data_IF_039847582026
#
_entry.id   IF_039847582026
#
_cell.length_a   1.000
_cell.length_b   1.000
_cell.length_c   1.000
_cell.angle_alpha   90.00
_cell.angle_beta   90.00
_cell.angle_gamma   90.00
#
_symmetry.space_group_name_H-M   'P 1'
#
loop_
_entity.id
_entity.type
_entity.pdbx_description
1 polymer ?
#
# COMPACT_ATOMS: atom_id res chain seq x y z
N UNK A 1 -13.90 45.47 -4.91
CA UNK A 1 -13.07 44.12 -3.77
C UNK A 1 -14.64 43.62 -2.93
N UNK A 2 -14.20 42.66 -3.65
CA UNK A 2 -15.11 40.51 -3.04
C UNK A 2 -13.91 39.69 -2.95
N UNK A 3 -14.20 39.85 -1.82
CA UNK A 3 -13.16 38.61 -0.73
C UNK A 3 -14.21 37.56 -0.79
N UNK A 4 -13.91 36.61 -1.68
CA UNK A 4 -14.25 35.01 -1.46
C UNK A 4 -13.83 34.05 -0.63
N UNK A 5 -14.09 34.00 0.67
CA UNK A 5 -13.49 32.81 1.26
C UNK A 5 -13.77 31.53 0.45
N UNK A 6 -13.02 31.02 0.61
CA UNK A 6 -13.06 29.07 0.27
C UNK A 6 -12.93 28.64 1.23
N UNK A 7 -13.82 28.06 2.09
CA UNK A 7 -14.04 27.25 2.89
C UNK A 7 -13.79 25.83 2.86
N UNK A 8 -12.97 24.58 2.75
CA UNK A 8 -12.80 23.52 3.30
C UNK A 8 -13.65 22.48 2.31
N UNK A 9 -12.76 21.73 1.03
CA UNK A 9 -13.51 20.67 0.54
C UNK A 9 -12.02 19.49 0.72
N UNK A 10 -11.56 18.69 1.48
CA UNK A 10 -11.09 18.08 1.72
C UNK A 10 -11.24 16.86 2.73
N UNK A 11 -12.62 16.03 2.49
CA UNK A 11 -12.35 14.68 3.13
C UNK A 11 -13.33 13.85 2.81
N UNK A 12 -13.52 13.83 1.41
CA UNK A 12 -13.87 12.94 0.24
C UNK A 12 -13.82 12.10 -0.38
N UNK A 13 -12.42 12.06 -0.21
CA UNK A 13 -11.61 11.48 -1.58
C UNK A 13 -10.90 9.74 -0.42
N UNK A 14 -11.05 9.24 0.64
CA UNK A 14 -10.60 8.27 1.56
C UNK A 14 -11.34 7.16 1.48
N UNK A 15 -12.95 7.43 1.29
CA UNK A 15 -13.93 5.98 1.27
C UNK A 15 -13.73 5.25 0.12
N UNK A 16 -13.46 5.93 -0.93
CA UNK A 16 -13.93 4.85 -2.24
C UNK A 16 -12.56 4.15 -2.34
N UNK A 17 -11.39 4.56 -2.24
CA UNK A 17 -10.21 3.14 -2.03
C UNK A 17 -10.32 2.15 -0.43
N UNK A 18 -11.33 2.49 0.01
CA UNK A 18 -11.26 1.50 1.75
C UNK A 18 -12.64 0.39 1.06
N UNK A 19 -13.41 0.79 0.37
CA UNK A 19 -14.25 -0.38 0.13
C UNK A 19 -14.43 -1.58 -0.85
N UNK A 20 -12.87 -1.05 -1.74
CA UNK A 20 -12.17 -2.47 -2.66
C UNK A 20 -11.27 -3.18 -1.30
N UNK A 21 -11.12 -2.91 -0.14
CA UNK A 21 -10.29 -3.72 0.64
C UNK A 21 -10.96 -4.32 1.81
N UNK A 22 -11.88 -4.34 2.25
CA UNK A 22 -12.46 -4.73 2.93
C UNK A 22 -12.87 -6.30 2.24
N UNK A 23 -13.53 -6.06 0.88
CA UNK A 23 -13.95 -7.83 0.56
C UNK A 23 -12.61 -8.44 -0.21
N UNK A 24 -11.63 -7.92 0.39
CA UNK A 24 -9.91 -9.43 0.00
C UNK A 24 -9.58 -9.43 1.60
N UNK A 25 -10.06 -8.94 2.53
CA UNK A 25 -9.31 -9.12 3.30
C UNK A 25 -9.44 -10.36 4.74
N UNK A 26 -10.34 -11.08 4.08
CA UNK A 26 -10.56 -12.30 4.79
C UNK A 26 -10.02 -13.73 5.08
N UNK A 27 -8.88 -13.53 4.83
CA UNK A 27 -8.06 -14.84 5.00
C UNK A 27 -6.98 -15.00 5.77
N UNK A 28 -6.61 -16.19 6.75
CA UNK A 28 -5.45 -15.40 7.49
C UNK A 28 -3.75 -15.23 6.47
N UNK A 29 -3.59 -15.83 5.81
CA UNK A 29 -2.54 -15.97 4.43
C UNK A 29 -2.14 -14.60 4.35
N UNK A 30 -2.70 -13.75 4.88
CA UNK A 30 -2.73 -11.82 4.20
C UNK A 30 -1.92 -11.35 5.78
N UNK A 31 -1.69 -11.95 6.81
CA UNK A 31 -1.34 -11.37 8.01
C UNK A 31 0.12 -10.56 7.56
N UNK A 32 1.11 -11.61 6.40
CA UNK A 32 2.79 -11.21 6.04
C UNK A 32 2.52 -9.99 4.63
N UNK A 33 1.44 -10.95 4.18
CA UNK A 33 1.86 -10.14 2.63
C UNK A 33 1.36 -8.37 3.24
N UNK A 34 1.90 -7.17 3.00
CA UNK A 34 1.67 -6.41 2.60
C UNK A 34 1.36 -5.74 1.34
N UNK A 35 0.03 -5.80 1.38
CA UNK A 35 -0.78 -4.46 -0.13
C UNK A 35 -0.08 -3.59 -0.40
N UNK A 36 1.38 -3.84 -1.41
CA UNK A 36 2.25 -2.75 -1.96
C UNK A 36 1.44 -1.64 -2.62
N UNK A 37 -0.20 -2.11 -2.53
CA UNK A 37 -0.94 -0.92 -3.46
C UNK A 37 -1.23 0.61 -2.83
N UNK A 38 0.47 0.86 -2.79
CA UNK A 38 0.35 2.58 -3.38
C UNK A 38 0.43 3.27 -1.85
N UNK A 39 1.18 3.72 -1.52
CA UNK A 39 1.55 5.00 -0.81
C UNK A 39 0.60 5.57 0.41
N UNK A 40 0.24 4.50 1.24
CA UNK A 40 -0.35 4.66 2.44
C UNK A 40 0.30 4.87 3.41
N UNK A 41 0.86 5.89 3.81
CA UNK A 41 1.42 5.91 5.62
C UNK A 41 0.96 4.75 6.23
N UNK A 42 2.02 4.16 6.90
CA UNK A 42 1.30 2.54 7.63
C UNK A 42 0.25 2.82 8.16
N UNK A 43 -0.85 1.95 8.55
CA UNK A 43 -2.17 2.06 9.47
C UNK A 43 -1.44 1.88 10.77
N UNK A 44 -0.64 1.53 11.06
CA UNK A 44 -0.40 1.25 12.33
C UNK A 44 0.02 2.48 12.64
N UNK A 45 1.29 2.89 11.49
CA UNK A 45 1.91 4.34 12.13
C UNK A 45 1.00 5.56 12.13
N UNK A 46 -0.03 5.41 11.08
CA UNK A 46 -0.97 6.38 11.59
C UNK A 46 -1.73 6.55 12.93
N UNK A 47 -2.28 5.27 13.23
CA UNK A 47 -2.90 5.28 14.77
C UNK A 47 -1.60 5.72 15.87
N UNK A 48 -0.43 5.01 15.71
CA UNK A 48 0.30 5.74 16.92
C UNK A 48 0.52 6.97 16.42
N UNK A 49 0.74 7.67 15.71
CA UNK A 49 0.33 9.32 15.72
C UNK A 49 -1.00 9.61 16.19
N UNK A 50 -2.25 9.38 15.62
CA UNK A 50 -3.00 9.86 15.88
C UNK A 50 -3.05 9.90 18.22
N UNK A 51 -2.55 8.50 17.90
CA UNK A 51 -2.56 8.45 19.75
C UNK A 51 -1.48 9.31 20.10
N UNK A 52 -0.43 9.51 19.82
CA UNK A 52 0.59 10.54 20.63
C UNK A 52 0.03 11.56 20.36
N UNK A 53 -0.86 12.51 19.28
CA UNK A 53 -1.36 14.05 19.17
C UNK A 53 -2.41 13.77 20.32
N UNK A 54 -2.84 12.84 20.54
CA UNK A 54 -4.29 12.62 22.09
C UNK A 54 -2.87 12.85 22.76
N UNK A 55 -1.89 11.87 23.22
CA UNK A 55 -1.31 12.29 24.49
C UNK A 55 -0.57 13.68 24.38
N UNK A 56 -0.48 14.64 23.40
CA UNK A 56 0.14 16.11 23.38
C UNK A 56 -1.26 16.99 23.94
N UNK A 57 -2.37 16.46 23.23
CA UNK A 57 -3.58 17.28 23.63
C UNK A 57 -3.50 16.59 25.68
N UNK A 58 -3.99 16.21 26.00
CA UNK A 58 -3.76 15.37 27.17
C UNK A 58 -2.66 16.19 28.33
N UNK A 59 -1.05 16.28 28.12
CA UNK A 59 -0.39 16.81 28.80
C UNK A 59 -0.70 18.11 28.89
N UNK A 60 -1.26 18.88 27.30
CA UNK A 60 -1.83 20.54 27.22
C UNK A 60 -2.49 20.88 28.27
N UNK A 61 -3.48 19.54 28.96
CA UNK A 61 -4.61 19.95 30.20
C UNK A 61 -4.20 20.35 31.24
N UNK A 62 -4.94 21.67 32.38
CA UNK A 62 -4.73 21.67 33.52
C UNK A 62 -4.79 20.57 34.47
N UNK A 63 -3.85 20.18 35.38
CA UNK A 63 -3.40 19.33 36.23
C UNK A 63 -5.18 18.93 37.61
N UNK A 64 -5.91 20.18 37.31
CA UNK A 64 -7.51 19.37 37.77
C UNK A 64 -8.30 18.83 36.82
N UNK A 65 -8.01 18.58 35.57
CA UNK A 65 -8.59 18.86 34.63
C UNK A 65 -8.62 16.76 34.06
N UNK A 66 -10.03 16.47 34.72
CA UNK A 66 -10.22 14.74 34.80
C UNK A 66 -9.28 14.13 34.09
N UNK A 67 -9.23 14.30 32.29
CA UNK A 67 -8.81 13.53 31.19
C UNK A 67 -6.81 13.64 31.80
N UNK A 68 -6.75 14.83 32.37
CA UNK A 68 -5.26 14.86 32.99
C UNK A 68 -4.90 13.79 34.16
N UNK A 69 -5.68 13.95 34.91
CA UNK A 69 -5.83 12.66 36.01
C UNK A 69 -5.80 11.53 35.60
N UNK A 70 -6.76 11.19 34.41
CA UNK A 70 -6.72 10.01 33.47
C UNK A 70 -6.10 9.13 33.42
N UNK A 71 -4.64 10.39 32.77
CA UNK A 71 -3.10 10.07 32.59
C UNK A 71 -2.17 9.93 33.31
N UNK A 72 -2.00 10.62 34.32
CA UNK A 72 -1.40 10.44 35.15
C UNK A 72 -1.71 8.58 36.34
N UNK A 73 -3.00 7.96 36.28
CA UNK A 73 -3.38 7.41 36.64
C UNK A 73 -3.03 6.20 36.10
N UNK A 74 -3.17 6.27 34.30
CA UNK A 74 -2.90 5.39 33.22
C UNK A 74 -1.41 5.39 33.18
N UNK A 75 -0.13 5.92 33.65
CA UNK A 75 0.93 6.22 34.31
C UNK A 75 1.23 5.22 35.32
N UNK A 76 0.52 5.29 36.36
CA UNK A 76 0.75 4.64 37.58
C UNK A 76 0.38 3.27 36.91
N UNK A 77 -0.57 2.66 36.47
CA UNK A 77 -0.83 1.55 36.14
C UNK A 77 -0.21 0.95 35.16
N UNK A 78 0.66 1.71 34.52
CA UNK A 78 1.69 1.00 33.05
C UNK A 78 3.31 0.81 34.23
N UNK A 79 3.48 1.69 34.95
CA UNK A 79 4.41 1.41 35.88
C UNK A 79 4.18 -0.18 36.94
N UNK A 80 3.30 -0.14 37.28
CA UNK A 80 2.63 -1.71 37.63
C UNK A 80 2.54 -3.04 36.95
N UNK A 81 2.97 -2.16 35.34
CA UNK A 81 2.80 -3.78 34.48
C UNK A 81 1.08 -4.31 34.48
N UNK A 82 0.34 -3.06 34.92
CA UNK A 82 -1.43 -3.43 34.74
C UNK A 82 -1.96 -2.81 33.54
N UNK A 83 -3.01 -3.32 32.51
CA UNK A 83 -3.62 -2.57 31.49
C UNK A 83 -4.16 -1.42 31.75
N UNK A 84 -3.52 -0.51 30.84
CA UNK A 84 -3.65 0.87 30.87
C UNK A 84 -3.28 1.74 29.24
N UNK A 85 -3.79 2.56 29.35
CA UNK A 85 -4.11 3.57 27.60
C UNK A 85 -2.21 3.82 27.31
N UNK A 86 -1.58 4.40 28.61
CA UNK A 86 -0.30 4.24 28.38
C UNK A 86 0.57 3.05 28.15
N UNK A 87 0.47 1.90 28.72
CA UNK A 87 0.92 0.23 28.10
C UNK A 87 0.67 0.59 26.66
N UNK A 88 -0.96 0.83 26.30
CA UNK A 88 -1.68 0.46 25.14
C UNK A 88 -0.84 0.79 23.60
N UNK A 89 -0.58 2.29 24.39
CA UNK A 89 0.46 3.17 23.55
C UNK A 89 1.68 2.73 23.61
N UNK A 90 2.43 2.27 24.59
CA UNK A 90 3.60 1.44 23.95
C UNK A 90 3.70 0.39 23.32
N UNK A 91 2.76 -0.60 23.56
CA UNK A 91 2.27 -1.62 22.27
C UNK A 91 2.46 -0.81 21.05
N UNK A 92 1.59 -0.30 20.78
CA UNK A 92 1.38 0.64 19.38
C UNK A 92 2.57 0.74 18.95
N UNK A 93 3.30 1.44 19.23
CA UNK A 93 4.49 2.28 19.26
C UNK A 93 5.63 1.22 18.85
N UNK A 94 5.72 0.09 19.88
CA UNK A 94 6.20 -1.63 19.42
C UNK A 94 6.11 -1.59 17.75
N UNK A 95 4.55 -1.78 17.77
CA UNK A 95 3.87 -2.62 16.36
C UNK A 95 4.15 -1.85 15.53
N UNK A 96 5.06 -0.79 15.09
CA UNK A 96 5.13 0.17 14.03
C UNK A 96 6.63 -1.12 13.09
N UNK A 97 6.67 -0.89 11.69
CA UNK A 97 7.75 -1.64 11.28
C UNK A 97 9.15 -0.84 11.38
N UNK A 98 9.46 -0.32 12.57
CA UNK A 98 10.93 0.02 12.69
C UNK A 98 10.32 0.56 14.33
N UNK A 99 12.23 0.29 14.69
CA UNK A 99 12.57 0.71 15.92
C UNK A 99 11.75 2.01 16.29
N UNK A 100 11.27 2.27 17.37
CA UNK A 100 10.71 3.57 17.98
C UNK A 100 11.63 3.88 19.55
N UNK A 101 12.12 5.03 20.04
CA UNK A 101 11.80 5.55 21.52
C UNK A 101 10.96 4.94 22.41
N UNK A 102 11.54 4.39 23.35
CA UNK A 102 10.62 3.86 24.45
C UNK A 102 9.55 5.13 24.90
N UNK A 103 8.58 5.10 25.14
CA UNK A 103 8.21 6.14 25.90
C UNK A 103 8.81 6.26 27.23
N UNK A 104 8.94 7.12 27.61
CA UNK A 104 9.23 7.86 28.78
C UNK A 104 8.21 8.43 30.02
N UNK A 105 8.06 8.68 31.01
CA UNK A 105 7.12 8.60 31.72
C UNK A 105 6.04 10.01 31.44
N UNK A 106 4.36 9.40 30.94
CA UNK A 106 3.78 9.75 30.18
C UNK A 106 3.18 11.05 30.54
N UNK A 107 2.94 10.98 32.24
CA UNK A 107 2.66 12.15 33.16
C UNK A 107 3.35 13.60 33.10
N UNK A 108 4.87 13.23 32.55
CA UNK A 108 5.80 14.17 33.28
C UNK A 108 6.34 14.59 32.04
N UNK A 109 5.75 13.96 30.71
CA UNK A 109 6.32 14.15 28.97
C UNK A 109 5.63 15.90 28.81
N UNK A 110 6.53 16.75 28.63
CA UNK A 110 6.48 17.48 27.74
C UNK A 110 5.92 17.80 26.68
N UNK A 111 4.91 19.31 26.63
CA UNK A 111 4.67 19.43 25.55
C UNK A 111 5.69 19.26 23.88
N UNK A 112 6.96 20.14 23.69
CA UNK A 112 8.06 19.87 22.93
C UNK A 112 8.34 18.22 23.12
N UNK A 113 8.58 17.49 24.03
CA UNK A 113 8.79 16.19 24.05
C UNK A 113 7.47 15.19 22.98
N UNK A 114 6.16 15.22 23.48
CA UNK A 114 5.70 14.80 22.51
C UNK A 114 5.40 15.23 21.11
N UNK A 115 5.94 16.60 20.36
CA UNK A 115 6.49 17.15 19.33
C UNK A 115 7.27 16.08 18.79
N UNK A 116 8.32 16.11 19.89
CA UNK A 116 9.70 15.16 19.43
C UNK A 116 9.11 13.81 18.71
N UNK A 117 8.86 12.99 19.48
CA UNK A 117 8.27 11.40 19.41
C UNK A 117 7.26 11.62 18.38
N UNK A 118 6.51 12.63 18.05
CA UNK A 118 5.74 12.62 16.39
C UNK A 118 6.87 12.63 15.53
N UNK A 119 7.34 13.62 15.69
CA UNK A 119 8.44 14.33 14.78
C UNK A 119 9.46 12.90 14.13
N UNK A 120 10.20 11.90 15.16
CA UNK A 120 10.89 10.67 15.13
C UNK A 120 9.85 9.64 14.42
N UNK A 121 8.67 9.58 15.04
CA UNK A 121 7.73 8.44 14.04
C UNK A 121 7.23 9.25 12.79
N UNK A 122 7.48 10.38 12.41
CA UNK A 122 7.03 10.46 10.91
C UNK A 122 8.42 10.21 10.12
N UNK A 123 9.38 10.69 10.84
CA UNK A 123 10.89 10.60 10.02
C UNK A 123 10.95 9.08 9.70
N UNK A 124 11.10 8.32 10.50
CA UNK A 124 11.37 6.85 10.59
C UNK A 124 10.17 6.18 9.56
N UNK A 125 9.06 6.04 9.90
CA UNK A 125 8.48 6.05 9.01
C UNK A 125 8.24 6.32 7.43
N UNK A 126 8.60 7.45 7.28
CA UNK A 126 9.43 7.78 6.14
C UNK A 126 10.28 7.60 5.32
N UNK A 127 11.69 7.16 5.72
CA UNK A 127 12.42 6.27 5.27
C UNK A 127 12.53 4.70 5.57
N UNK A 128 11.62 4.06 6.28
CA UNK A 128 11.01 2.85 6.46
C UNK A 128 10.23 2.61 5.00
N UNK A 129 9.19 3.67 4.75
CA UNK A 129 8.51 3.61 3.24
C UNK A 129 9.49 3.75 2.02
N UNK A 130 10.61 4.87 2.03
CA UNK A 130 11.45 4.51 0.91
C UNK A 130 12.58 3.79 0.86
N UNK A 131 13.50 3.45 2.24
CA UNK A 131 13.66 1.81 1.81
C UNK A 131 13.06 0.62 1.69
N UNK A 132 11.85 0.57 1.83
CA UNK A 132 11.42 -0.57 1.15
C UNK A 132 11.05 -1.04 0.26
N UNK A 133 10.63 0.49 -0.62
CA UNK A 133 10.23 0.77 -2.22
C UNK A 133 11.67 0.34 -3.03
N UNK A 134 12.89 0.88 -2.65
CA UNK A 134 14.21 0.79 -2.89
C UNK A 134 14.48 -1.00 -2.95
N UNK A 135 14.03 -1.44 -1.72
CA UNK A 135 14.94 -3.11 -1.69
C UNK A 135 14.19 -3.52 -2.49
N UNK A 136 12.73 -3.55 -2.92
CA UNK A 136 11.81 -4.53 -3.25
C UNK A 136 11.65 -4.26 -5.01
N UNK A 137 12.34 -5.90 -5.19
CA UNK A 137 12.60 -6.31 -6.56
C UNK A 137 11.17 -6.28 -7.32
N UNK A 138 9.54 -6.53 -6.58
CA UNK A 138 8.65 -5.75 -8.03
C UNK A 138 8.30 -5.14 -8.17
N UNK A 139 8.78 -3.76 -7.13
CA UNK A 139 8.76 -2.37 -7.53
C UNK A 139 9.62 -1.97 -8.30
N UNK A 140 10.30 -2.18 -9.58
CA UNK A 140 11.43 -1.48 -10.21
C UNK A 140 11.12 -0.46 -10.72
N UNK A 141 9.95 0.18 -11.30
CA UNK A 141 9.11 1.51 -11.55
C UNK A 141 9.50 2.46 -10.56
N UNK A 142 9.60 2.50 -9.43
CA UNK A 142 9.42 3.42 -8.50
C UNK A 142 10.70 3.54 -7.40
N UNK A 143 11.50 2.75 -8.01
CA UNK A 143 12.77 3.20 -7.84
C UNK A 143 13.19 4.40 -7.99
N UNK A 144 14.59 4.52 -7.50
CA UNK A 144 15.15 6.57 -7.54
C UNK A 144 13.96 7.46 -8.27
N UNK A 145 12.62 7.15 -7.18
CA UNK A 145 11.37 8.27 -8.43
C UNK A 145 11.56 9.64 -8.16
N UNK A 146 11.28 10.06 -8.65
CA UNK A 146 11.18 11.69 -8.86
C UNK A 146 9.91 12.26 -9.50
N UNK A 147 8.98 12.59 -8.25
CA UNK A 147 7.78 12.97 -8.53
C UNK A 147 7.73 14.78 -9.38
N UNK A 148 7.23 14.48 -10.52
CA UNK A 148 6.80 15.85 -11.43
C UNK A 148 6.05 16.30 -10.07
N UNK A 149 6.57 18.27 -10.69
CA UNK A 149 5.88 19.14 -9.98
C UNK A 149 5.18 19.71 -11.40
N UNK A 150 4.00 20.79 -10.95
CA UNK A 150 3.35 21.05 -11.78
C UNK A 150 4.34 22.48 -12.22
N UNK A 151 5.30 22.94 -11.81
CA UNK A 151 6.15 23.48 -12.09
C UNK A 151 7.68 23.37 -11.38
N UNK A 152 8.80 23.41 -12.20
CA UNK A 152 9.72 23.42 -11.49
C UNK A 152 10.50 21.67 -12.04
N UNK A 153 11.52 21.76 -11.75
CA UNK A 153 12.65 19.95 -11.85
C UNK A 153 11.30 19.49 -10.86
N UNK A 154 11.30 17.90 -11.54
CA UNK A 154 11.48 17.08 -10.80
C UNK A 154 11.86 16.81 -9.15
N UNK A 155 11.45 16.50 -8.18
CA UNK A 155 11.41 16.48 -6.98
C UNK A 155 11.59 14.84 -6.17
N UNK A 156 12.69 14.50 -5.39
CA UNK A 156 12.74 13.24 -4.57
C UNK A 156 11.54 13.36 -3.52
N UNK A 157 9.86 12.82 -3.63
CA UNK A 157 9.61 13.12 -2.40
C UNK A 157 8.74 11.95 -1.97
N UNK A 158 9.08 11.25 -1.05
CA UNK A 158 9.39 10.05 -0.17
C UNK A 158 7.55 9.51 -0.21
N UNK A 159 6.78 11.14 0.23
CA UNK A 159 5.71 10.89 0.96
C UNK A 159 4.91 11.98 0.05
N UNK A 160 3.94 11.75 -0.69
CA UNK A 160 3.10 13.26 -1.61
C UNK A 160 1.87 12.31 -2.10
N UNK A 161 0.49 12.59 -2.89
CA UNK A 161 -0.77 12.92 -3.22
C UNK A 161 0.31 12.31 -4.70
N UNK A 162 0.26 11.99 -6.18
CA UNK A 162 1.07 11.64 -6.86
C UNK A 162 -0.18 11.74 -8.15
N UNK A 163 1.34 13.05 -8.88
CA UNK A 163 0.34 12.99 -10.07
C UNK A 163 -0.74 12.76 -10.76
N UNK A 164 -0.28 11.73 -10.94
CA UNK A 164 -1.35 10.44 -12.06
C UNK A 164 -2.63 10.46 -11.66
N UNK A 165 -2.64 10.29 -10.04
CA UNK A 165 -4.01 10.30 -9.34
C UNK A 165 -5.43 11.57 -9.65
N UNK A 166 -4.41 12.68 -9.98
CA UNK A 166 -5.35 13.76 -10.19
C UNK A 166 -5.01 13.99 -11.83
N UNK A 167 -4.14 13.41 -12.49
CA UNK A 167 -4.18 13.87 -14.02
C UNK A 167 -5.00 12.79 -14.80
N UNK A 168 -4.89 11.62 -14.23
CA UNK A 168 -5.28 10.45 -15.03
C UNK A 168 -6.93 10.20 -14.30
N UNK A 169 -7.78 10.98 -15.44
CA UNK A 169 -9.40 11.61 -15.22
C UNK A 169 -10.20 10.26 -14.94
N UNK A 170 -9.59 9.08 -15.95
CA UNK A 170 -10.62 7.97 -16.47
C UNK A 170 -10.22 6.83 -15.55
N UNK A 171 -11.43 6.31 -14.35
CA UNK A 171 -10.99 5.17 -13.16
C UNK A 171 -10.52 4.43 -13.55
N UNK A 172 -10.74 3.45 -14.46
CA UNK A 172 -10.04 2.48 -15.31
C UNK A 172 -8.17 2.51 -15.48
N UNK A 173 -8.18 3.76 -15.96
CA UNK A 173 -6.95 3.73 -16.63
C UNK A 173 -6.31 3.95 -15.27
N UNK A 174 -6.32 5.22 -14.33
CA UNK A 174 -6.12 5.44 -12.98
C UNK A 174 -5.86 3.60 -12.21
N UNK A 175 -6.68 3.14 -12.18
CA UNK A 175 -6.75 1.50 -11.25
C UNK A 175 -5.47 0.70 -12.04
N UNK A 176 -5.52 0.91 -13.33
CA UNK A 176 -4.39 -0.21 -14.00
C UNK A 176 -3.01 0.35 -13.91
N UNK A 177 -2.63 1.64 -14.07
CA UNK A 177 -1.89 2.56 -13.74
C UNK A 177 -1.11 1.94 -12.20
N UNK A 178 -1.78 2.99 -11.19
CA UNK A 178 -2.17 2.26 -9.58
C UNK A 178 -1.41 0.64 -9.88
N UNK A 179 -2.19 -0.27 -10.13
CA UNK A 179 -1.94 -1.58 -10.30
C UNK A 179 -0.02 -1.79 -10.23
N UNK A 180 -0.03 -1.53 -12.02
CA UNK A 180 1.31 -1.73 -12.41
C UNK A 180 2.22 -1.10 -11.59
N UNK A 181 2.29 0.54 -11.35
CA UNK A 181 3.12 0.83 -9.97
C UNK A 181 3.40 0.24 -8.42
N UNK A 182 2.43 -0.85 -8.25
CA UNK A 182 2.14 -1.20 -6.88
C UNK A 182 2.74 -2.90 -7.07
N UNK A 183 3.19 -3.30 -8.10
CA UNK A 183 3.47 -5.02 -8.27
C UNK A 183 2.15 -5.29 -8.34
N UNK A 184 0.83 -5.16 -8.55
CA UNK A 184 0.30 -5.68 -8.44
C UNK A 184 -0.56 -6.74 -9.91
N UNK A 185 0.22 -7.00 -10.73
CA UNK A 185 0.44 -7.25 -11.86
C UNK A 185 0.80 -8.85 -11.63
N UNK A 186 2.23 -9.20 -10.84
CA UNK A 186 2.64 -10.22 -10.63
C UNK A 186 3.62 -10.47 -11.58
N UNK A 187 4.30 -9.47 -12.54
CA UNK A 187 5.66 -10.12 -13.67
C UNK A 187 6.24 -11.40 -12.49
N UNK A 188 6.42 -12.36 -13.39
CA UNK A 188 6.88 -13.57 -13.46
C UNK A 188 8.31 -13.69 -13.12
N UNK A 189 9.02 -12.55 -13.96
CA UNK A 189 10.46 -12.36 -13.60
C UNK A 189 10.78 -11.56 -12.50
N UNK A 190 9.79 -11.11 -11.62
CA UNK A 190 10.03 -9.87 -10.79
C UNK A 190 10.05 -10.82 -9.39
N UNK A 191 10.95 -12.31 -8.91
CA UNK A 191 10.50 -12.65 -7.86
C UNK A 191 11.48 -12.43 -6.95
N UNK A 192 11.52 -12.10 -5.83
CA UNK A 192 12.48 -11.61 -4.68
C UNK A 192 13.52 -13.19 -4.96
N UNK A 193 13.09 -14.43 -5.17
CA UNK A 193 13.96 -15.72 -5.53
C UNK A 193 14.05 -16.01 -6.69
N UNK A 194 14.71 -15.41 -7.94
CA UNK A 194 14.77 -16.13 -9.07
C UNK A 194 15.33 -17.28 -9.39
N UNK A 195 16.36 -18.08 -8.66
CA UNK A 195 17.40 -19.00 -8.39
C UNK A 195 16.11 -20.21 -8.09
N UNK A 196 15.65 -19.47 -7.95
CA UNK A 196 14.34 -20.80 -6.91
C UNK A 196 13.65 -21.08 -8.46
N UNK A 197 13.66 -20.69 -9.00
CA UNK A 197 12.32 -20.97 -10.50
C UNK A 197 13.16 -21.53 -11.35
N UNK A 198 12.74 -22.43 -12.53
CA UNK A 198 13.33 -23.01 -13.37
C UNK A 198 12.80 -21.83 -14.31
N UNK A 199 13.83 -21.54 -15.25
CA UNK A 199 14.24 -20.51 -16.26
C UNK A 199 12.58 -20.09 -17.27
N UNK A 200 12.18 -21.29 -17.56
CA UNK A 200 10.75 -21.56 -17.86
C UNK A 200 9.97 -20.51 -17.40
N UNK A 201 9.62 -20.56 -15.56
CA UNK A 201 8.91 -20.57 -14.87
C UNK A 201 9.08 -18.66 -14.99
N UNK A 202 9.66 -18.30 -15.12
CA UNK A 202 9.76 -16.66 -15.26
C UNK A 202 9.77 -16.09 -16.81
N UNK A 203 9.30 -16.77 -17.64
CA UNK A 203 8.92 -16.79 -19.20
C UNK A 203 7.85 -15.55 -19.17
N UNK A 204 7.65 -15.00 -20.20
CA UNK A 204 6.44 -13.98 -20.59
C UNK A 204 5.46 -14.93 -21.06
N UNK A 205 4.14 -14.63 -20.34
CA UNK A 205 3.16 -15.55 -20.41
C UNK A 205 2.20 -14.85 -22.18
N UNK A 206 3.01 -14.58 -22.16
CA UNK A 206 2.09 -14.03 -23.58
C UNK A 206 2.99 -14.41 -24.76
N UNK A 207 4.49 -14.36 -24.75
CA UNK A 207 5.13 -14.57 -26.32
C UNK A 207 6.25 -15.51 -25.79
N UNK A 208 6.10 -16.14 -24.40
CA UNK A 208 7.15 -17.11 -24.17
C UNK A 208 8.34 -16.91 -24.45
N UNK A 209 9.22 -15.41 -24.74
CA UNK A 209 10.67 -15.43 -25.16
C UNK A 209 11.57 -15.30 -24.49
N UNK A 210 10.76 -14.12 -23.44
CA UNK A 210 12.02 -13.09 -22.53
C UNK A 210 11.05 -13.40 -20.87
N UNK A 211 12.10 -13.37 -20.02
CA UNK A 211 11.47 -12.88 -18.51
C UNK A 211 10.22 -11.87 -18.48
N UNK A 212 9.81 -12.36 -17.96
CA UNK A 212 8.70 -11.04 -17.72
C UNK A 212 8.25 -10.30 -16.35
N UNK A 213 8.91 -9.05 -17.11
CA UNK A 213 9.16 -7.85 -16.51
C UNK A 213 8.23 -6.60 -17.26
N UNK A 214 7.69 -5.47 -16.06
CA UNK A 214 6.93 -4.57 -16.87
C UNK A 214 7.71 -4.01 -18.05
N UNK A 215 8.92 -3.63 -18.21
CA UNK A 215 9.51 -3.40 -19.75
C UNK A 215 9.13 -4.53 -20.97
N UNK A 216 9.83 -5.35 -21.08
CA UNK A 216 9.13 -6.67 -21.41
C UNK A 216 7.90 -6.48 -21.55
N UNK A 217 6.84 -6.26 -20.85
CA UNK A 217 5.21 -6.76 -21.60
C UNK A 217 5.00 -5.85 -22.07
N UNK A 218 5.19 -4.42 -21.84
CA UNK A 218 4.40 -3.08 -22.28
C UNK A 218 5.25 -2.80 -23.05
N UNK A 219 6.80 -2.57 -23.24
CA UNK A 219 7.77 -2.18 -24.58
C UNK A 219 7.84 -2.73 -25.48
N UNK A 220 8.33 -3.93 -24.85
CA UNK A 220 9.19 -5.08 -25.74
C UNK A 220 8.22 -6.05 -26.67
N UNK A 221 7.82 -6.47 -25.47
CA UNK A 221 6.59 -7.78 -25.98
C UNK A 221 6.13 -8.15 -27.43
N UNK A 222 6.04 -9.22 -28.43
CA UNK A 222 5.38 -8.36 -29.62
C UNK A 222 4.33 -9.10 -29.78
N UNK A 223 3.92 -9.58 -28.83
CA UNK A 223 1.71 -9.81 -28.98
C UNK A 223 1.26 -8.78 -29.97
N UNK A 224 0.28 -9.64 -30.57
CA UNK A 224 -0.35 -8.58 -31.22
C UNK A 224 -1.33 -7.43 -30.68
N UNK A 225 -1.93 -7.72 -29.80
CA UNK A 225 -2.46 -6.65 -29.11
C UNK A 225 -1.64 -5.60 -28.13
N UNK A 226 -0.40 -6.18 -27.83
CA UNK A 226 0.82 -5.29 -27.06
C UNK A 226 1.10 -4.47 -28.15
N UNK A 227 1.51 -4.89 -29.58
CA UNK A 227 2.11 -3.88 -30.23
C UNK A 227 0.86 -3.15 -31.02
N UNK A 228 0.02 -3.62 -30.86
CA UNK A 228 -1.06 -2.60 -31.44
C UNK A 228 -1.22 -1.15 -30.44
N UNK A 229 -0.92 -1.81 -29.64
CA UNK A 229 -1.05 -0.81 -28.14
C UNK A 229 -0.46 0.35 -28.32
N UNK A 230 0.88 -0.19 -28.52
CA UNK A 230 1.83 0.72 -28.69
C UNK A 230 2.55 1.28 -29.51
N UNK A 231 2.10 1.07 -30.71
CA UNK A 231 1.41 2.08 -32.13
C UNK A 231 0.71 3.29 -31.66
N UNK A 232 -0.11 2.84 -30.91
CA UNK A 232 -0.94 3.72 -30.87
C UNK A 232 -0.60 4.77 -29.67
N UNK A 233 0.09 3.93 -28.68
CA UNK A 233 0.83 5.11 -27.75
C UNK A 233 1.40 6.18 -28.74
N UNK A 234 2.12 5.38 -29.55
CA UNK A 234 3.63 6.13 -30.72
C UNK A 234 2.76 7.19 -31.32
N UNK A 235 1.68 7.08 -31.55
CA UNK A 235 1.05 7.87 -32.24
C UNK A 235 0.40 8.91 -31.50
N UNK A 236 0.29 9.13 -30.04
CA UNK A 236 -0.23 9.69 -29.15
C UNK A 236 0.44 10.31 -29.03
N UNK A 237 1.78 10.09 -28.33
CA UNK A 237 3.32 10.72 -28.21
C UNK A 237 3.60 11.61 -28.96
N UNK A 238 3.51 11.14 -30.37
CA UNK A 238 3.96 12.25 -31.39
C UNK A 238 3.71 13.40 -31.85
N UNK A 239 2.55 13.19 -31.58
CA UNK A 239 1.01 14.21 -31.40
C UNK A 239 1.49 15.60 -30.08
N UNK A 240 2.19 14.95 -29.57
CA UNK A 240 3.04 15.98 -28.45
C UNK A 240 4.23 16.04 -28.42
N UNK A 241 4.93 15.89 -29.85
CA UNK A 241 6.33 16.08 -29.38
C UNK A 241 7.30 14.61 -29.11
N UNK A 242 6.49 14.35 -28.54
CA UNK A 242 7.82 13.10 -27.87
C UNK A 242 7.41 12.05 -28.95
N UNK A 243 8.83 11.38 -28.89
CA UNK A 243 9.62 10.29 -29.71
C UNK A 243 9.56 9.15 -29.15
N UNK A 244 8.89 8.34 -29.22
CA UNK A 244 8.84 6.80 -28.49
C UNK A 244 10.01 5.68 -29.43
N UNK A 245 10.77 5.21 -29.49
CA UNK A 245 11.42 4.33 -30.31
C UNK A 245 10.43 2.86 -30.02
N UNK A 246 10.91 2.68 -31.68
CA UNK A 246 10.76 1.16 -31.75
C UNK A 246 10.60 0.16 -31.10
N UNK A 247 12.37 0.26 -30.58
CA UNK A 247 12.42 -0.81 -30.16
C UNK A 247 13.52 -0.54 -29.02
N UNK A 248 13.21 -1.63 -27.70
CA UNK A 248 14.01 -1.16 -26.65
C UNK A 248 15.04 -2.71 -26.28
N UNK A 249 15.71 -1.98 -25.71
CA UNK A 249 16.58 -3.13 -24.90
C UNK A 249 15.99 -3.39 -23.42
N UNK A 250 15.91 -4.53 -22.49
CA UNK A 250 14.80 -4.74 -21.48
C UNK A 250 15.48 -3.52 -20.16
N UNK A 251 16.48 -3.11 -20.10
CA UNK A 251 16.63 -2.13 -19.41
C UNK A 251 16.34 -0.59 -19.29
N UNK A 252 16.46 -0.42 -20.78
CA UNK A 252 16.10 0.85 -21.09
C UNK A 252 14.56 0.88 -21.66
N UNK A 253 13.75 0.00 -21.69
CA UNK A 253 12.06 -0.34 -21.34
C UNK A 253 12.34 0.67 -20.35
N UNK A 254 12.37 -0.11 -18.73
CA UNK A 254 11.70 0.24 -18.08
C UNK A 254 12.09 1.57 -17.48
N UNK A 255 13.10 2.11 -17.91
CA UNK A 255 13.61 3.88 -17.36
C UNK A 255 12.61 4.39 -18.60
N UNK A 256 12.46 4.17 -19.78
CA UNK A 256 11.28 4.74 -20.86
C UNK A 256 10.10 4.83 -20.11
N UNK A 257 9.56 3.38 -19.43
CA UNK A 257 8.58 3.70 -18.67
C UNK A 257 8.27 4.59 -17.61
N UNK A 258 9.25 4.30 -17.02
CA UNK A 258 9.39 5.47 -15.77
C UNK A 258 9.39 6.72 -15.83
N UNK A 259 9.89 7.19 -17.02
CA UNK A 259 10.11 8.43 -17.79
C UNK A 259 9.06 8.83 -18.39
N UNK A 260 8.20 7.87 -18.70
CA UNK A 260 6.07 8.43 -19.22
C UNK A 260 5.49 8.73 -18.27
N UNK A 261 5.41 7.68 -17.51
CA UNK A 261 4.56 7.43 -16.14
C UNK A 261 5.29 8.56 -15.60
N UNK A 262 5.55 9.70 -15.12
CA UNK A 262 6.48 10.45 -14.26
C UNK A 262 6.47 11.91 -14.72
N UNK A 263 6.04 11.67 -15.97
CA UNK A 263 6.30 13.61 -16.61
C UNK A 263 4.34 13.78 -16.83
N UNK A 264 4.20 14.96 -16.47
CA UNK A 264 2.87 15.80 -16.39
C UNK A 264 2.06 15.46 -17.87
N UNK A 265 2.77 15.21 -18.86
CA UNK A 265 2.13 15.63 -20.14
C UNK A 265 1.79 14.11 -20.54
N UNK A 266 2.86 13.45 -20.51
CA UNK A 266 3.01 11.66 -21.33
C UNK A 266 2.04 10.84 -19.95
N UNK A 267 1.70 10.73 -18.49
CA UNK A 267 1.42 10.16 -17.95
C UNK A 267 -0.37 9.77 -18.40
N UNK A 268 -0.97 10.76 -19.13
CA UNK A 268 -2.52 10.53 -19.36
C UNK A 268 -2.29 9.07 -20.41
N UNK A 269 -1.19 9.35 -22.07
CA UNK A 269 -1.90 8.46 -23.03
C UNK A 269 -1.07 7.17 -22.27
N UNK A 270 -0.27 7.41 -21.38
CA UNK A 270 0.63 6.27 -20.74
C UNK A 270 -0.64 5.43 -19.65
N UNK A 271 -0.90 5.91 -19.36
CA UNK A 271 -2.32 5.64 -18.69
C UNK A 271 -2.96 4.00 -19.04
N UNK A 272 -3.67 5.10 -20.40
CA UNK A 272 -4.93 4.39 -21.10
C UNK A 272 -3.94 3.09 -22.34
N UNK A 273 -2.38 3.58 -22.05
CA UNK A 273 -2.04 2.04 -22.68
C UNK A 273 -1.78 0.94 -21.85
N UNK A 274 -1.43 1.66 -20.56
CA UNK A 274 -1.25 0.52 -19.69
C UNK A 274 -2.51 -0.39 -19.63
N UNK A 275 -3.59 0.28 -19.14
CA UNK A 275 -4.76 -0.48 -19.02
C UNK A 275 -5.30 -0.99 -20.17
N UNK A 276 -4.74 -0.59 -21.79
CA UNK A 276 -5.33 -0.97 -22.96
C UNK A 276 -4.68 -2.56 -22.72
N UNK A 277 -3.43 -2.84 -22.60
CA UNK A 277 -2.48 -4.11 -22.41
C UNK A 277 -2.85 -5.00 -21.64
N UNK A 278 -3.32 -4.29 -20.30
CA UNK A 278 -3.50 -4.86 -19.24
C UNK A 278 -5.10 -5.22 -19.16
N UNK A 279 -5.82 -4.49 -19.98
CA UNK A 279 -7.02 -5.85 -20.38
C UNK A 279 -7.12 -6.80 -21.12
N UNK A 280 -6.17 -7.00 -22.36
CA UNK A 280 -6.15 -8.06 -23.04
C UNK A 280 -5.51 -9.05 -22.28
N UNK A 281 -4.80 -9.09 -21.04
CA UNK A 281 -4.36 -9.79 -20.23
C UNK A 281 -5.19 -10.69 -19.05
N UNK A 282 -5.54 -11.67 -19.97
CA UNK A 282 -6.24 -12.92 -19.04
C UNK A 282 -5.73 -13.23 -17.13
N UNK A 283 -4.42 -12.74 -17.03
CA UNK A 283 -3.94 -12.76 -15.98
C UNK A 283 -3.80 -11.44 -15.15
N UNK A 284 -3.75 -10.83 -15.59
CA UNK A 284 -4.14 -9.46 -15.02
C UNK A 284 -5.09 -9.50 -14.07
N UNK A 285 -4.87 -10.00 -12.77
CA UNK A 285 -6.46 -9.71 -12.05
C UNK A 285 -6.94 -11.28 -11.29
N UNK A 286 -6.34 -12.23 -11.81
CA UNK A 286 -6.48 -13.30 -11.28
C UNK A 286 -5.45 -14.05 -10.25
N UNK A 287 -5.63 -14.11 -8.66
CA UNK A 287 -4.37 -14.98 -8.39
C UNK A 287 -3.48 -15.48 -9.09
N UNK A 288 -2.49 -15.49 -9.28
CA UNK A 288 -1.31 -16.73 -9.09
C UNK A 288 -2.00 -18.24 -8.26
N UNK A 289 -2.42 -19.23 -8.82
CA UNK A 289 -2.53 -20.38 -8.24
C UNK A 289 -1.22 -21.05 -7.13
N UNK A 290 -0.35 -20.53 -7.81
CA UNK A 290 1.20 -21.00 -7.36
C UNK A 290 1.73 -20.13 -6.18
N UNK A 291 0.82 -18.89 -6.06
CA UNK A 291 1.06 -17.94 -4.76
C UNK A 291 0.47 -18.47 -3.76
N UNK A 292 -0.05 -20.00 -3.45
CA UNK A 292 -0.65 -20.16 -2.51
C UNK A 292 0.17 -21.38 -1.89
N UNK A 293 0.58 -22.15 -2.66
CA UNK A 293 1.34 -23.31 -2.82
C UNK A 293 2.89 -23.11 -2.47
N UNK A 294 3.07 -21.28 -2.68
CA UNK A 294 4.96 -21.23 -1.78
C UNK A 294 4.91 -20.94 -0.66
N UNK A 295 3.66 -21.29 0.42
CA UNK A 295 3.50 -20.53 1.90
C UNK A 295 3.21 -21.48 3.00
N UNK A 296 2.91 -22.76 2.29
CA UNK A 296 2.95 -24.08 2.87
C UNK A 296 4.23 -24.54 3.25
N UNK A 297 5.44 -24.85 3.96
CA UNK A 297 6.39 -25.88 4.15
C UNK A 297 5.22 -27.14 4.15
N UNK A 298 6.15 -27.89 3.21
CA UNK A 298 5.41 -29.77 3.03
C UNK A 298 5.65 -29.73 4.60
N UNK A 299 4.09 -30.00 5.47
CA UNK A 299 4.76 -30.59 6.33
C UNK A 299 3.42 -32.16 6.18
N UNK A 300 4.19 -32.93 5.69
CA UNK A 300 3.49 -34.56 5.59
C UNK A 300 3.45 -34.93 6.96
N UNK A 301 2.43 -34.46 7.47
CA UNK A 301 1.36 -34.90 8.46
C UNK A 301 0.03 -35.76 7.96
N UNK A 302 0.09 -37.02 7.76
CA UNK A 302 -0.50 -38.01 8.21
C UNK A 302 -2.00 -37.63 8.66
N UNK A 303 -2.95 -38.05 7.49
CA UNK A 303 -4.39 -38.49 7.96
C UNK A 303 -3.93 -39.41 9.20
N UNK A 304 -4.89 -38.85 9.95
CA UNK A 304 -5.20 -38.92 11.44
C UNK A 304 -6.76 -39.12 11.00
N UNK A 305 -7.55 -39.59 10.92
CA UNK A 305 -9.09 -40.31 10.63
C UNK A 305 -9.33 -40.14 12.22
N UNK A 306 -10.75 -39.07 11.92
CA UNK A 306 -11.65 -38.98 13.04
C UNK A 306 -12.97 -39.74 12.59
N UNK A 307 -12.88 -40.71 13.41
CA UNK A 307 -14.41 -41.41 13.57
C UNK A 307 -15.50 -40.77 13.74
N UNK A 308 -16.57 -40.17 12.84
CA UNK A 308 -17.68 -39.63 12.87
C UNK A 308 -18.47 -40.08 14.48
N UNK A 309 -18.45 -39.74 15.69
CA UNK A 309 -19.12 -40.05 16.66
C UNK A 309 -20.34 -39.62 16.44
N UNK A 310 -21.70 -40.16 16.41
CA UNK A 310 -23.01 -39.38 16.14
C UNK A 310 -23.46 -39.43 17.60
N UNK A 311 -23.75 -38.41 18.48
CA UNK A 311 -23.53 -38.27 19.47
C UNK A 311 -25.21 -37.61 19.24
N UNK A 312 -26.50 -37.88 19.65
CA UNK A 312 -27.84 -37.80 19.55
C UNK A 312 -27.88 -36.72 20.66
N UNK A 313 -28.91 -35.76 20.60
CA UNK A 313 -29.89 -35.22 21.29
C UNK A 313 -29.71 -34.54 22.88
N UNK A 314 -29.85 -33.28 22.65
CA UNK A 314 -30.98 -33.11 23.86
C UNK A 314 -31.23 -31.65 23.94
N UNK A 315 -32.60 -31.13 24.21
CA UNK A 315 -32.96 -29.93 23.71
C UNK A 315 -33.15 -29.23 24.85
N UNK A 316 -32.93 -27.92 24.98
CA UNK A 316 -33.89 -26.61 25.53
C UNK A 316 -33.97 -25.23 24.82
N UNK A 317 -35.26 -25.29 25.49
CA UNK A 317 -35.74 -24.18 24.94
C UNK A 317 -35.54 -22.92 25.96
N UNK A 318 -35.31 -22.09 26.07
CA UNK A 318 -35.74 -20.54 26.63
C UNK A 318 -34.95 -19.38 26.17
N UNK A 319 -34.96 -18.45 25.49
CA UNK A 319 -36.26 -17.36 26.13
C UNK A 319 -35.92 -15.99 25.18
N UNK A 320 -36.73 -15.33 24.76
CA UNK A 320 -36.63 -13.98 24.29
C UNK A 320 -36.49 -12.93 25.00
N UNK A 321 -35.13 -12.57 24.58
CA UNK A 321 -35.46 -11.12 25.50
C UNK A 321 -35.10 -10.07 24.13
N UNK A 322 -36.15 -9.11 23.79
CA UNK A 322 -36.38 -7.74 23.24
C UNK A 322 -35.62 -7.06 24.01
N UNK A 323 -34.23 -6.55 23.84
CA UNK A 323 -34.11 -5.15 23.54
C UNK A 323 -34.17 -3.97 23.03
N UNK A 324 -35.28 -2.89 22.97
CA UNK A 324 -35.13 -1.57 22.65
C UNK A 324 -34.05 -0.99 22.86
N UNK A 325 -33.46 -0.35 22.24
CA UNK A 325 -32.74 0.79 22.21
C UNK A 325 -32.94 1.71 21.76
N UNK A 326 -33.52 3.03 22.32
CA UNK A 326 -33.78 4.44 21.92
C UNK A 326 -32.53 4.57 22.29
N UNK A 327 -31.63 5.38 21.33
CA UNK A 327 -30.76 6.41 21.09
C UNK A 327 -31.15 7.04 19.55
#
# INVERSE_FOLDING_TARGET
MSTRLRSNGLICLTVSCYVAFLELGSTPAYRNYIPSSAYLYPLRVRRAELALRYLRYLVQLAPTHLAHNALVESESLRARSKASWGGDLDLALHAVPFTMVPLGNTASLSLDGCNELINILRRRARLWVWKTVEEMVSLPLLHSRREPQEEGPARVVQMCRRHYLTRVTIPDHRLALTRLLCGSFFFRGLRSHPGTHTPGGLMCRKCGRERETPGHVFMICEAEETVCAREELRGRLQTMGCLLPRSFGDAHAEAQMRKLIFDWNTVVPMARFVYRVSRSWKFFGRRLPSMVAEVAPDTDEEDAGWEHDTGTEDGSMDGGAEMVLDF
#
